data_IF_783776919390
#
_entry.id   IF_783776919390
#
_cell.length_a   1.000
_cell.length_b   1.000
_cell.length_c   1.000
_cell.angle_alpha   90.00
_cell.angle_beta   90.00
_cell.angle_gamma   90.00
#
_symmetry.space_group_name_H-M   'P 1'
#
loop_
_entity.id
_entity.type
_entity.pdbx_description
1 polymer ?
#
# COMPACT_ATOMS: atom_id res chain seq x y z
N UNK A 1 -5.30 37.64 0.17
CA UNK A 1 -5.99 36.49 0.58
C UNK A 1 -5.29 35.21 0.61
N UNK A 2 -4.29 34.03 1.41
CA UNK A 2 -4.08 33.15 1.36
C UNK A 2 -4.49 32.55 -0.08
N UNK A 3 -3.83 31.90 -0.69
CA UNK A 3 -5.19 31.02 -1.39
C UNK A 3 -4.35 29.41 -0.82
N UNK A 4 -5.41 29.03 -0.37
CA UNK A 4 -4.88 27.69 0.09
C UNK A 4 -4.83 26.31 -1.08
N UNK A 5 -3.00 26.44 -0.53
CA UNK A 5 -2.78 25.43 -1.60
C UNK A 5 -3.70 24.13 -0.72
N UNK A 6 -4.87 23.35 -2.25
CA UNK A 6 -4.82 21.89 -1.99
C UNK A 6 -4.14 21.56 -2.41
N UNK A 7 -2.93 20.87 -1.68
CA UNK A 7 -2.37 19.72 -1.67
C UNK A 7 -2.88 18.35 -2.36
N UNK A 8 -2.25 18.27 -3.42
CA UNK A 8 -2.87 16.74 -4.39
C UNK A 8 -1.74 15.64 -4.74
N UNK A 9 -2.07 14.64 -3.60
CA UNK A 9 -1.08 13.06 -4.05
C UNK A 9 -1.67 12.35 -5.09
N UNK A 10 -1.33 11.95 -6.30
CA UNK A 10 -1.60 11.38 -7.75
C UNK A 10 -0.98 10.20 -7.62
N UNK A 11 -1.48 8.86 -7.85
CA UNK A 11 -0.77 8.21 -8.22
C UNK A 11 -1.49 7.58 -9.53
N UNK A 12 -0.84 7.37 -10.55
CA UNK A 12 -0.91 6.31 -11.98
C UNK A 12 -0.48 5.16 -11.77
N UNK A 13 -1.38 4.20 -12.38
CA UNK A 13 -1.33 2.98 -12.44
C UNK A 13 -0.83 2.75 -14.03
N UNK A 14 0.85 2.86 -14.34
CA UNK A 14 1.33 1.88 -15.22
C UNK A 14 1.63 0.87 -16.20
N UNK A 15 0.99 -0.13 -15.01
CA UNK A 15 1.19 -1.64 -14.96
C UNK A 15 0.04 -2.48 -15.73
N UNK A 16 0.04 -3.40 -15.71
CA UNK A 16 -0.77 -4.04 -16.99
C UNK A 16 -2.21 -4.72 -16.02
N UNK A 17 -2.01 -4.58 -14.62
CA UNK A 17 -3.08 -4.91 -13.67
C UNK A 17 -3.12 -3.69 -12.79
N UNK A 18 -3.87 -4.28 -11.84
CA UNK A 18 -4.70 -3.20 -10.66
C UNK A 18 -3.65 -2.96 -9.92
N UNK A 19 -3.82 -1.53 -8.91
CA UNK A 19 -2.97 -1.16 -7.64
C UNK A 19 -4.51 -0.72 -6.47
N UNK A 20 -3.51 -0.97 -5.32
CA UNK A 20 -3.85 -1.05 -4.29
C UNK A 20 -3.25 0.10 -3.38
N UNK A 21 -3.60 1.31 -2.83
CA UNK A 21 -2.82 2.28 -2.27
C UNK A 21 -3.54 2.48 -0.88
N UNK A 22 -2.70 2.60 0.13
CA UNK A 22 -3.24 2.80 1.04
C UNK A 22 -2.21 4.09 1.69
N UNK A 23 -3.02 5.41 2.49
CA UNK A 23 -2.35 6.24 2.86
C UNK A 23 -1.90 6.63 4.05
N UNK A 24 -1.17 6.96 5.02
CA UNK A 24 -1.73 7.40 6.35
C UNK A 24 -0.66 8.77 6.56
N UNK A 25 -0.59 9.46 7.40
CA UNK A 25 0.21 10.30 8.09
C UNK A 25 1.58 10.45 8.10
N UNK A 26 2.14 9.08 9.08
CA UNK A 26 3.35 8.28 8.43
C UNK A 26 3.21 6.79 9.06
N UNK A 27 4.15 6.21 8.81
CA UNK A 27 4.24 4.83 8.64
C UNK A 27 3.73 3.90 10.11
N UNK A 28 3.85 4.60 11.32
CA UNK A 28 3.73 4.44 12.49
C UNK A 28 2.08 4.78 13.01
N UNK A 29 1.19 5.22 11.94
CA UNK A 29 0.06 5.10 12.01
C UNK A 29 -0.79 3.40 12.60
N UNK A 30 -1.92 3.34 13.22
CA UNK A 30 -2.53 1.85 13.19
C UNK A 30 -3.31 1.54 12.53
N UNK A 31 -2.94 -0.07 11.77
CA UNK A 31 -3.59 -0.63 11.25
C UNK A 31 -4.90 -0.35 10.94
N UNK A 32 -5.54 -0.43 12.50
CA UNK A 32 -6.97 -0.43 12.87
C UNK A 32 -7.55 0.42 12.63
N UNK A 33 -6.93 1.32 12.07
CA UNK A 33 -7.51 2.82 11.41
C UNK A 33 -8.20 2.84 10.00
N UNK A 34 -7.45 1.39 9.68
CA UNK A 34 -7.65 1.37 7.72
C UNK A 34 -8.20 -0.20 7.72
N UNK A 35 -8.11 -0.85 9.11
CA UNK A 35 -8.29 -1.97 8.50
C UNK A 35 -9.98 -2.71 9.36
N UNK A 36 -10.80 -2.10 9.20
CA UNK A 36 -12.46 -2.53 9.75
C UNK A 36 -12.97 -3.41 10.05
N UNK A 37 -11.83 -5.11 9.39
CA UNK A 37 -12.50 -6.33 10.38
C UNK A 37 -11.06 -6.88 10.61
N UNK A 38 -10.24 -5.92 11.80
CA UNK A 38 -9.16 -6.99 12.05
C UNK A 38 -9.34 -8.24 12.61
N UNK A 39 -10.73 -8.42 13.07
CA UNK A 39 -10.64 -10.31 13.58
C UNK A 39 -9.75 -10.83 12.41
N UNK A 40 -11.12 -11.07 11.47
CA UNK A 40 -10.31 -11.89 10.27
C UNK A 40 -8.91 -11.62 9.58
N UNK A 41 -8.39 -10.35 9.87
CA UNK A 41 -7.48 -10.23 9.25
C UNK A 41 -6.12 -10.86 10.71
N UNK A 42 -6.30 -10.73 12.06
CA UNK A 42 -5.26 -10.94 12.93
C UNK A 42 -5.32 -12.61 12.86
N UNK A 43 -6.58 -13.44 12.57
CA UNK A 43 -6.51 -14.71 12.40
C UNK A 43 -5.45 -15.07 11.20
N UNK A 44 -5.84 -14.55 10.03
CA UNK A 44 -4.88 -14.69 8.86
C UNK A 44 -3.35 -14.55 9.13
N UNK A 45 -2.98 -13.11 9.83
CA UNK A 45 -2.28 -12.70 10.46
C UNK A 45 -1.37 -14.27 11.47
N UNK A 46 -2.21 -14.57 12.23
CA UNK A 46 -1.29 -15.89 13.29
C UNK A 46 -1.20 -16.98 12.29
N UNK A 47 -2.00 -17.72 11.42
CA UNK A 47 -2.14 -18.76 10.80
C UNK A 47 -1.21 -18.45 9.69
N UNK A 48 -0.43 -17.33 9.13
CA UNK A 48 1.01 -16.92 8.30
C UNK A 48 2.16 -17.78 9.24
N UNK A 49 1.84 -16.76 10.97
CA UNK A 49 2.93 -16.90 11.70
C UNK A 49 3.49 -18.35 12.01
N UNK A 50 2.53 -19.24 11.98
CA UNK A 50 2.13 -20.74 12.46
C UNK A 50 3.57 -21.15 11.44
N UNK A 51 3.47 -20.46 10.13
CA UNK A 51 4.27 -21.52 9.43
C UNK A 51 5.07 -20.54 8.64
N UNK A 52 5.17 -19.40 8.89
CA UNK A 52 7.05 -19.14 8.56
C UNK A 52 7.50 -18.77 9.94
N UNK A 53 7.97 -20.12 10.25
CA UNK A 53 8.56 -20.44 11.49
C UNK A 53 10.32 -19.82 11.84
N UNK A 54 10.62 -19.99 10.27
CA UNK A 54 12.54 -19.83 9.77
C UNK A 54 12.68 -18.33 9.84
N UNK A 55 11.87 -17.35 9.86
CA UNK A 55 12.12 -15.61 9.58
C UNK A 55 11.56 -14.95 10.33
N UNK A 56 11.81 -14.13 11.11
CA UNK A 56 11.60 -13.33 12.21
C UNK A 56 10.54 -12.53 11.64
N UNK A 57 8.82 -12.69 12.22
CA UNK A 57 8.29 -12.36 11.71
C UNK A 57 7.74 -11.67 12.41
N UNK A 58 7.70 -9.50 12.62
CA UNK A 58 7.13 -8.91 13.18
C UNK A 58 6.39 -9.41 14.59
N UNK A 59 6.61 -9.51 15.75
CA UNK A 59 5.71 -9.91 16.74
C UNK A 59 4.04 -9.68 16.84
N UNK A 60 3.98 -7.82 16.67
CA UNK A 60 2.52 -7.93 16.67
C UNK A 60 2.54 -6.68 15.15
N UNK A 61 1.31 -6.60 14.92
CA UNK A 61 1.30 -6.12 13.43
C UNK A 61 -0.06 -5.11 14.17
N UNK A 62 0.93 -3.57 14.62
CA UNK A 62 0.37 -2.42 15.00
C UNK A 62 0.12 -1.22 14.46
N UNK A 63 1.31 -1.10 13.06
CA UNK A 63 1.18 -0.04 12.14
C UNK A 63 1.01 -0.49 10.89
N UNK A 64 1.31 0.62 9.97
CA UNK A 64 1.08 0.31 8.55
C UNK A 64 2.51 -0.10 8.45
N UNK A 65 3.94 0.26 9.00
CA UNK A 65 4.97 0.02 8.71
C UNK A 65 4.97 -1.21 9.11
N UNK A 66 4.35 -2.33 10.46
CA UNK A 66 4.46 -3.43 11.01
C UNK A 66 4.05 -4.38 9.40
N UNK A 67 2.89 -3.79 9.30
CA UNK A 67 1.74 -4.35 7.79
C UNK A 67 2.86 -5.08 6.64
N UNK A 68 3.37 -3.69 6.13
CA UNK A 68 4.61 -4.16 5.20
C UNK A 68 5.55 -4.45 5.08
N UNK A 69 6.46 -4.69 6.50
CA UNK A 69 7.39 -5.52 6.44
C UNK A 69 6.68 -6.67 6.94
N UNK A 70 5.72 -7.37 7.53
CA UNK A 70 5.23 -8.72 7.85
C UNK A 70 4.82 -9.11 6.23
N UNK A 71 3.90 -8.22 5.26
CA UNK A 71 3.51 -8.60 3.83
C UNK A 71 5.04 -8.92 3.16
N UNK A 72 6.14 -7.78 3.13
CA UNK A 72 7.43 -8.52 2.38
C UNK A 72 8.26 -9.60 2.97
N UNK A 73 8.15 -9.99 4.14
CA UNK A 73 8.58 -11.40 4.60
C UNK A 73 8.17 -12.20 4.30
N UNK A 74 6.39 -12.51 4.74
CA UNK A 74 5.57 -13.38 4.39
C UNK A 74 5.83 -13.39 2.80
N UNK A 75 5.81 -12.75 1.93
CA UNK A 75 5.68 -13.08 0.27
C UNK A 75 7.67 -13.22 -0.48
N UNK A 76 8.05 -13.46 0.61
CA UNK A 76 9.50 -13.74 0.54
C UNK A 76 9.33 -15.26 1.52
N UNK A 77 9.31 -15.40 1.99
CA UNK A 77 9.27 -16.84 2.51
C UNK A 77 8.42 -17.97 1.93
N UNK A 78 7.17 -17.54 1.56
CA UNK A 78 5.98 -18.08 0.92
C UNK A 78 6.57 -18.37 -0.64
N UNK A 79 7.43 -17.43 -1.26
CA UNK A 79 7.99 -17.31 -2.59
C UNK A 79 8.67 -18.42 -3.49
N UNK A 80 7.55 -19.51 -3.37
CA UNK A 80 7.70 -21.02 -3.88
C UNK A 80 6.99 -22.21 -3.28
N UNK A 81 6.04 -22.06 -2.40
CA UNK A 81 5.32 -23.44 -1.61
C UNK A 81 3.91 -23.20 -1.31
N UNK A 82 3.48 -22.14 -1.88
CA UNK A 82 2.09 -22.26 -1.97
C UNK A 82 1.35 -23.15 -3.38
N UNK A 83 1.29 -24.63 -2.42
CA UNK A 83 0.07 -25.27 -4.01
C UNK A 83 -1.07 -25.16 -3.44
N UNK A 84 -2.06 -24.47 -4.19
CA UNK A 84 -3.12 -24.13 -4.13
C UNK A 84 -3.60 -25.18 -3.89
N UNK A 85 -4.57 -24.99 -2.51
CA UNK A 85 -5.24 -25.82 -2.27
C UNK A 85 -5.00 -25.75 -0.38
N UNK A 86 -3.72 -25.40 -0.09
CA UNK A 86 -3.11 -25.20 1.45
C UNK A 86 -4.02 -24.19 1.95
N UNK A 87 -4.16 -24.64 3.38
CA UNK A 87 -4.44 -23.65 3.86
C UNK A 87 -3.38 -21.95 4.27
N UNK A 88 -2.36 -22.18 4.36
CA UNK A 88 -1.45 -21.13 3.94
C UNK A 88 -1.98 -20.25 2.14
N UNK A 89 -2.31 -20.49 1.62
CA UNK A 89 -3.22 -19.53 0.33
C UNK A 89 -4.03 -19.04 0.94
N UNK A 90 -4.75 -20.27 1.39
CA UNK A 90 -6.52 -19.63 2.46
C UNK A 90 -6.23 -17.97 3.25
N UNK A 91 -5.09 -18.60 3.73
CA UNK A 91 -4.64 -17.23 4.83
C UNK A 91 -3.85 -16.29 4.13
N UNK A 92 -3.08 -16.17 3.26
CA UNK A 92 -2.69 -15.59 2.80
C UNK A 92 -3.43 -14.60 1.80
N UNK A 93 -4.62 -15.31 1.19
CA UNK A 93 -5.54 -14.80 0.34
C UNK A 93 -6.89 -13.92 1.16
N UNK A 94 -7.13 -14.39 2.11
CA UNK A 94 -7.75 -13.09 3.49
C UNK A 94 -7.55 -12.07 3.73
N UNK A 95 -6.04 -12.46 4.03
CA UNK A 95 -4.94 -11.10 4.04
C UNK A 95 -4.89 -10.33 3.24
N UNK A 96 -4.52 -10.72 2.08
CA UNK A 96 -4.82 -9.96 0.21
C UNK A 96 -5.94 -9.06 0.18
N UNK A 97 -6.82 -9.92 0.60
CA UNK A 97 -8.74 -9.69 0.30
C UNK A 97 -8.70 -8.57 1.20
N UNK A 98 -8.25 -8.85 2.80
CA UNK A 98 -9.00 -8.01 3.82
C UNK A 98 -7.85 -6.02 3.38
N UNK A 99 -6.32 -6.61 2.61
CA UNK A 99 -5.63 -5.06 2.35
C UNK A 99 -6.88 -4.20 0.85
N UNK A 100 -7.00 -5.21 -0.12
CA UNK A 100 -7.78 -4.91 -1.16
C UNK A 100 -9.24 -3.95 -0.68
N UNK A 101 -9.60 -4.37 0.31
CA UNK A 101 -11.19 -3.71 0.68
C UNK A 101 -11.11 -2.50 1.46
N UNK A 102 -9.55 -2.51 2.31
CA UNK A 102 -9.52 -1.27 2.79
C UNK A 102 -8.37 -0.34 2.10
N UNK A 103 -8.37 -0.04 0.83
CA UNK A 103 -7.34 0.08 0.02
C UNK A 103 -7.86 1.35 -1.12
N UNK A 104 -7.17 2.09 -1.68
CA UNK A 104 -7.60 2.50 -2.76
C UNK A 104 -7.29 2.06 -3.69
N UNK A 105 -8.35 1.18 -4.88
CA UNK A 105 -8.34 0.66 -6.01
C UNK A 105 -7.91 2.12 -7.38
N UNK A 106 -6.70 1.80 -7.87
CA UNK A 106 -6.70 2.27 -9.45
C UNK A 106 -6.38 1.36 -10.18
N UNK A 107 -7.59 1.10 -11.04
CA UNK A 107 -7.47 0.30 -12.20
C UNK A 107 -5.90 0.80 -12.97
N UNK A 108 -5.54 -0.80 -13.68
CA UNK A 108 -4.88 -0.38 -14.92
C UNK A 108 -4.78 0.41 -16.27
N UNK A 109 -3.75 1.64 -16.16
CA UNK A 109 -4.14 2.75 -17.13
C UNK A 109 -4.91 3.97 -16.78
N UNK A 110 -5.14 3.63 -15.66
CA UNK A 110 -5.88 4.90 -14.77
C UNK A 110 -5.12 5.44 -13.77
N UNK A 111 -5.42 6.71 -12.94
CA UNK A 111 -4.55 7.76 -12.11
C UNK A 111 -5.86 8.33 -10.74
N UNK A 112 -5.71 8.08 -9.99
CA UNK A 112 -6.57 8.90 -8.43
C UNK A 112 -5.70 9.65 -7.92
N UNK A 113 -6.18 10.77 -7.71
CA UNK A 113 -6.01 11.71 -5.99
C UNK A 113 -6.05 10.75 -5.15
N UNK A 114 -4.79 10.36 -4.25
CA UNK A 114 -5.17 9.37 -3.13
C UNK A 114 -5.37 10.18 -1.80
N UNK A 115 -4.68 11.35 -1.60
CA UNK A 115 -5.46 11.93 -0.27
C UNK A 115 -6.83 12.56 -0.68
N UNK A 116 -7.59 12.15 -1.45
CA UNK A 116 -8.78 13.01 -1.62
C UNK A 116 -9.74 12.98 -0.74
N UNK A 117 -10.82 13.22 0.20
CA UNK A 117 -11.55 13.15 1.49
C UNK A 117 -12.09 12.29 0.95
N UNK A 118 -13.35 11.67 -0.62
CA UNK A 118 -13.83 10.92 -0.41
C UNK A 118 -13.62 9.45 -0.51
N UNK A 119 -11.84 9.30 -1.26
CA UNK A 119 -11.31 7.89 -0.86
C UNK A 119 -11.66 7.77 0.54
N UNK A 120 -10.90 8.99 1.17
CA UNK A 120 -9.94 8.57 2.93
C UNK A 120 -11.75 8.31 3.35
N UNK A 121 -12.80 8.86 3.45
CA UNK A 121 -13.44 8.28 3.74
C UNK A 121 -14.52 6.99 4.24
N UNK A 122 -13.80 6.23 2.80
CA UNK A 122 -14.50 4.85 2.69
C UNK A 122 -13.57 3.68 3.34
N UNK A 123 -12.76 4.02 3.83
CA UNK A 123 -11.32 2.87 4.49
C UNK A 123 -10.88 3.47 5.23
N UNK A 124 -10.59 4.73 5.61
CA UNK A 124 -10.26 5.22 7.05
C UNK A 124 -11.84 5.62 8.11
N UNK A 125 -11.12 5.84 9.25
CA UNK A 125 -11.77 6.54 10.88
C UNK A 125 -11.52 7.93 10.76
N UNK A 126 -13.13 8.21 11.26
CA UNK A 126 -13.50 9.72 11.05
C UNK A 126 -12.08 10.81 11.70
N UNK A 127 -11.51 10.22 12.53
CA UNK A 127 -10.13 11.17 12.95
C UNK A 127 -8.66 10.74 12.67
N UNK A 128 -8.77 10.38 11.78
CA UNK A 128 -7.59 10.17 10.79
C UNK A 128 -7.67 11.20 9.94
N UNK A 129 -8.90 11.55 9.16
CA UNK A 129 -9.19 12.36 7.85
C UNK A 129 -9.06 13.61 7.58
N UNK A 130 -9.00 14.32 9.06
CA UNK A 130 -8.80 15.73 9.08
C UNK A 130 -6.95 16.07 8.91
N UNK A 131 -6.54 15.20 9.96
CA UNK A 131 -4.78 15.72 9.88
C UNK A 131 -4.35 14.55 8.19
N UNK A 132 -4.63 14.22 7.88
CA UNK A 132 -4.16 14.15 6.73
C UNK A 132 -4.19 14.61 5.19
N UNK A 133 -5.46 15.72 5.48
CA UNK A 133 -5.81 16.46 4.48
C UNK A 133 -4.85 17.46 4.86
N UNK A 134 -4.71 17.87 5.65
CA UNK A 134 -3.54 19.07 5.78
C UNK A 134 -1.93 18.49 6.22
N UNK A 135 -1.65 17.28 5.78
CA UNK A 135 0.03 17.07 5.66
C UNK A 135 0.46 17.37 4.45
N UNK A 136 1.77 18.06 5.35
CA UNK A 136 2.81 17.95 3.20
C UNK A 136 3.74 17.28 3.43
N UNK A 137 3.47 15.84 4.23
CA UNK A 137 3.97 14.64 3.54
C UNK A 137 3.13 13.23 4.34
N UNK A 138 3.01 12.68 3.47
CA UNK A 138 1.76 11.65 3.58
C UNK A 138 3.02 9.91 3.55
N UNK A 139 2.80 9.24 3.78
CA UNK A 139 3.01 7.82 3.77
C UNK A 139 2.34 7.31 2.46
N UNK A 140 2.88 6.25 1.43
CA UNK A 140 1.79 5.63 0.72
C UNK A 140 2.73 4.08 1.16
N UNK A 141 1.39 3.06 0.85
CA UNK A 141 1.93 1.97 0.71
C UNK A 141 1.46 1.59 -0.44
N UNK A 142 1.79 0.88 -1.28
CA UNK A 142 1.48 0.41 -2.82
C UNK A 142 1.24 -1.42 -3.06
N UNK A 143 0.40 -1.61 -3.22
CA UNK A 143 0.61 -2.98 -3.75
C UNK A 143 -0.49 -3.52 -5.28
N UNK A 144 0.13 -4.65 -6.02
CA UNK A 144 0.04 -4.84 -7.21
C UNK A 144 -1.43 -5.83 -6.89
N UNK A 145 -2.10 -6.14 -7.21
CA UNK A 145 -3.82 -6.69 -7.85
C UNK A 145 -3.67 -8.00 -7.55
N UNK A 146 -2.30 -8.72 -7.54
CA UNK A 146 -2.32 -9.89 -7.34
C UNK A 146 -1.15 -10.19 -5.93
N UNK A 147 -1.03 -8.90 -4.72
CA UNK A 147 -0.22 -9.07 -4.08
C UNK A 147 1.39 -9.25 -4.04
N UNK A 148 1.79 -9.75 -5.28
CA UNK A 148 3.15 -9.96 -5.19
C UNK A 148 4.28 -8.77 -5.15
N UNK A 149 3.55 -7.57 -5.40
CA UNK A 149 4.71 -6.02 -5.27
C UNK A 149 3.96 -5.01 -4.52
N UNK A 150 5.34 -5.21 -3.57
CA UNK A 150 4.90 -4.08 -2.45
C UNK A 150 5.88 -2.46 -2.59
N UNK A 151 5.49 -1.80 -2.18
CA UNK A 151 6.73 -0.11 -1.95
C UNK A 151 5.65 0.31 -0.54
N UNK A 152 6.61 1.09 -0.06
CA UNK A 152 6.11 1.84 1.37
C UNK A 152 7.36 2.96 1.16
N UNK A 153 6.97 4.38 1.15
CA UNK A 153 7.54 5.11 0.79
C UNK A 153 6.79 7.01 1.32
N UNK A 154 7.54 7.65 2.08
CA UNK A 154 6.97 8.89 1.89
C UNK A 154 7.07 10.06 0.62
N UNK A 155 6.09 10.70 0.82
CA UNK A 155 6.22 11.27 -0.53
C UNK A 155 5.26 13.20 0.11
N UNK A 156 5.86 14.36 -0.24
CA UNK A 156 5.08 15.59 -0.47
C UNK A 156 3.82 15.63 -0.84
N UNK A 157 3.28 16.16 -0.28
CA UNK A 157 1.87 16.23 -0.54
C UNK A 157 1.37 16.72 -2.33
N UNK A 158 2.43 17.25 -2.56
CA UNK A 158 2.38 17.68 -3.41
C UNK A 158 2.78 17.01 -5.31
N UNK A 159 3.17 15.90 -4.90
CA UNK A 159 4.37 15.17 -5.30
C UNK A 159 3.23 13.60 -5.89
N UNK A 160 3.57 13.95 -7.30
CA UNK A 160 2.43 12.57 -8.44
C UNK A 160 3.52 11.23 -8.35
N UNK A 161 2.94 10.15 -8.49
CA UNK A 161 3.69 8.89 -8.72
C UNK A 161 2.96 8.54 -9.45
N UNK A 162 4.09 7.13 -10.27
CA UNK A 162 3.82 6.19 -11.05
C UNK A 162 4.40 5.05 -10.89
N UNK A 163 3.25 4.21 -10.63
CA UNK A 163 3.57 2.44 -10.44
C UNK A 163 4.03 1.99 -11.85
N UNK A 164 4.91 1.00 -12.35
CA UNK A 164 5.73 0.44 -13.54
C UNK A 164 5.60 -0.69 -13.78
N UNK A 165 5.72 -1.01 -14.88
CA UNK A 165 6.10 -2.98 -14.92
C UNK A 165 7.57 -2.77 -14.70
N UNK A 166 8.32 -1.91 -14.75
CA UNK A 166 9.89 -1.82 -14.22
C UNK A 166 10.37 -2.18 -13.33
N UNK A 167 9.52 -2.63 -12.52
CA UNK A 167 9.86 -2.57 -10.84
C UNK A 167 9.91 -1.70 -10.06
N UNK A 168 9.27 -0.59 -10.09
CA UNK A 168 9.69 0.92 -9.98
C UNK A 168 7.87 1.60 -9.74
N UNK A 169 8.30 2.73 -8.47
CA UNK A 169 7.81 3.58 -8.22
C UNK A 169 8.43 4.97 -8.98
N UNK A 170 7.70 5.60 -9.68
CA UNK A 170 9.00 7.08 -10.34
C UNK A 170 7.62 7.86 -10.14
N UNK A 171 8.80 9.18 -9.25
CA UNK A 171 8.22 10.11 -9.83
C UNK A 171 7.23 10.63 -11.16
N UNK A 172 6.41 11.37 -10.99
CA UNK A 172 5.54 12.19 -12.83
C UNK A 172 6.43 13.76 -12.56
N UNK A 173 6.91 14.24 -13.61
CA UNK A 173 7.16 15.68 -14.10
C UNK A 173 6.54 16.46 -13.74
N UNK A 174 6.54 17.91 -13.02
CA UNK A 174 5.71 18.50 -12.61
C UNK A 174 4.83 18.83 -13.83
N UNK A 175 3.17 19.24 -13.39
CA UNK A 175 2.15 19.50 -15.01
C UNK A 175 2.13 18.19 -15.44
N UNK A 176 2.41 17.09 -14.74
CA UNK A 176 1.82 15.99 -15.68
C UNK A 176 1.57 14.70 -15.37
N UNK A 177 0.89 14.19 -14.85
CA UNK A 177 0.84 12.51 -14.45
C UNK A 177 1.34 10.65 -15.03
N UNK A 178 1.76 10.71 -16.25
CA UNK A 178 2.20 10.06 -17.33
C UNK A 178 3.52 10.08 -17.67
N UNK A 179 4.17 11.23 -17.32
CA UNK A 179 5.63 11.58 -17.70
C UNK A 179 6.43 11.20 -16.44
N UNK A 180 7.47 10.21 -16.46
CA UNK A 180 8.11 10.16 -15.43
C UNK A 180 9.78 10.87 -15.31
N UNK A 181 10.11 10.86 -13.90
CA UNK A 181 10.85 11.85 -13.97
C UNK A 181 11.72 10.81 -12.61
N UNK A 182 12.75 10.03 -12.91
CA UNK A 182 13.41 9.22 -12.54
C UNK A 182 14.37 10.23 -10.97
N UNK A 183 14.85 11.43 -12.06
CA UNK A 183 15.99 12.22 -11.31
C UNK A 183 15.17 13.29 -9.63
N UNK A 184 13.92 13.22 -10.37
CA UNK A 184 12.85 13.16 -9.18
C UNK A 184 12.81 12.39 -7.62
N UNK A 185 13.02 11.11 -8.15
CA UNK A 185 12.66 10.37 -6.82
C UNK A 185 11.89 8.81 -7.83
N UNK A 186 12.68 7.69 -7.22
CA UNK A 186 12.25 6.69 -7.53
C UNK A 186 12.52 5.84 -6.26
N UNK A 187 11.30 4.77 -6.12
CA UNK A 187 11.22 3.58 -5.19
C UNK A 187 10.87 2.06 -5.91
N UNK A 188 11.88 1.21 -5.20
CA UNK A 188 11.82 -0.37 -5.69
C UNK A 188 10.43 -0.23 -5.59
N UNK A 189 9.73 -1.19 -6.07
CA UNK A 189 9.09 -2.14 -5.88
C UNK A 189 8.43 -3.60 -6.36
N UNK A 190 9.78 -4.53 -5.83
CA UNK A 190 10.16 -5.59 -6.47
C UNK A 190 8.90 -6.77 -6.48
N UNK A 191 9.21 -7.88 -7.81
CA UNK A 191 8.13 -9.06 -7.65
C UNK A 191 9.03 -9.56 -6.68
N UNK A 192 8.04 -9.97 -6.01
CA UNK A 192 8.67 -11.14 -4.59
C UNK A 192 8.48 -12.59 -4.76
N UNK A 193 9.55 -13.08 -5.27
CA UNK A 193 9.63 -14.52 -5.40
C UNK A 193 10.35 -14.91 -6.97
N UNK A 194 11.31 -14.86 -6.87
CA UNK A 194 12.64 -15.30 -7.85
C UNK A 194 13.66 -16.24 -7.08
#
# INVERSE_FOLDING_TARGET
>A
MPFGSSHSVHMANATDQDIHVMVSLNPDWAIADFITDIGLFLIAVGEIKELVTAVELPKTIATLRDLYQFLKITYMALGGTAAAGSRPAEAALALHNAIKKNSILIPAGEYKQVNDKNWLELYLNASGIGSLLNASTVSLMVMSGDGKQFAMYNTNSDYSWIATDDEKCVRAKYGSIWQQDPEAGEVAWPVGGN
#
